data_IF_130931036370
#
_entry.id   IF_130931036370
#
_cell.length_a   1.000
_cell.length_b   1.000
_cell.length_c   1.000
_cell.angle_alpha   90.00
_cell.angle_beta   90.00
_cell.angle_gamma   90.00
#
_symmetry.space_group_name_H-M   'P 1'
#
loop_
_entity.id
_entity.type
_entity.pdbx_description
1 polymer ?
#
# COMPACT_ATOMS: atom_id res chain seq x y z
N UNK A 1 0.78 0.51 5.29
CA UNK A 1 1.06 -0.23 6.20
C UNK A 1 2.63 0.80 6.96
N UNK A 2 3.11 -0.61 7.50
CA UNK A 2 5.17 -0.03 7.66
C UNK A 2 5.61 -0.78 6.85
N UNK A 3 7.00 -1.09 7.04
CA UNK A 3 7.85 -1.46 6.42
C UNK A 3 7.93 -3.07 6.18
N UNK A 4 7.66 -3.85 7.70
CA UNK A 4 7.08 -4.99 7.83
C UNK A 4 6.13 -5.14 7.08
N UNK A 5 4.85 -4.77 6.69
CA UNK A 5 3.70 -5.15 6.06
C UNK A 5 4.31 -5.45 4.38
N UNK A 6 3.52 -5.90 3.63
CA UNK A 6 3.43 -5.75 2.68
C UNK A 6 2.54 -4.34 1.52
N UNK A 7 3.02 -4.16 0.89
CA UNK A 7 2.03 -3.39 0.04
C UNK A 7 0.80 -3.21 0.08
N UNK A 8 0.18 -2.43 -0.33
CA UNK A 8 -1.72 -2.43 0.02
C UNK A 8 -2.11 -3.29 -1.17
N UNK A 9 -1.08 -2.98 -2.48
CA UNK A 9 -1.54 -3.87 -3.37
C UNK A 9 -1.41 -5.59 -3.08
N UNK A 10 0.34 -5.93 -2.63
CA UNK A 10 0.39 -7.10 -2.45
C UNK A 10 -0.11 -7.93 -1.18
N UNK A 11 -0.52 -7.05 -0.27
CA UNK A 11 -1.48 -7.33 0.23
C UNK A 11 -3.14 -8.05 0.13
N UNK A 12 -3.73 -6.96 -0.64
CA UNK A 12 -5.01 -7.30 -1.25
C UNK A 12 -5.30 -8.46 -2.23
N UNK A 13 -4.16 -8.23 -2.94
CA UNK A 13 -3.74 -9.82 -3.98
C UNK A 13 -3.60 -10.82 -3.57
N UNK A 14 -3.13 -11.08 -2.70
CA UNK A 14 -1.82 -12.45 -2.14
C UNK A 14 -2.44 -13.08 -0.58
N UNK A 15 -2.73 -12.00 0.47
CA UNK A 15 -2.51 -12.36 1.28
C UNK A 15 -4.20 -12.15 2.47
N UNK A 16 -5.52 -11.78 1.87
CA UNK A 16 -6.35 -11.93 1.58
C UNK A 16 -7.68 -12.55 1.08
N UNK A 17 -8.16 -13.03 1.94
CA UNK A 17 -9.89 -13.80 1.38
C UNK A 17 -10.84 -12.44 0.71
N UNK A 18 -11.97 -12.98 0.06
CA UNK A 18 -13.00 -12.24 -0.61
C UNK A 18 -13.70 -11.45 0.48
N UNK A 19 -14.18 -12.20 1.52
CA UNK A 19 -14.92 -11.61 2.44
C UNK A 19 -14.10 -10.57 3.06
N UNK A 20 -12.91 -10.75 3.16
CA UNK A 20 -11.88 -9.52 3.67
C UNK A 20 -11.83 -8.09 2.60
N UNK A 21 -11.59 -8.67 1.25
CA UNK A 21 -12.22 -7.34 0.04
C UNK A 21 -13.32 -6.57 -0.32
N UNK A 22 -14.30 -7.68 0.24
CA UNK A 22 -15.70 -7.24 0.51
C UNK A 22 -16.09 -5.61 1.54
N UNK A 23 -15.64 -6.73 2.61
CA UNK A 23 -15.51 -5.51 3.76
C UNK A 23 -14.87 -3.87 3.67
N UNK A 24 -13.46 -4.07 3.22
CA UNK A 24 -12.64 -2.86 2.91
C UNK A 24 -13.51 -2.32 2.07
N UNK A 25 -13.84 -2.80 0.85
CA UNK A 25 -14.40 -2.35 -0.20
C UNK A 25 -15.57 -1.58 0.17
N UNK A 26 -16.60 -2.23 1.03
CA UNK A 26 -17.74 -1.66 1.64
C UNK A 26 -17.06 -0.36 3.03
N UNK A 27 -16.37 -0.33 3.52
CA UNK A 27 -15.42 0.43 4.97
C UNK A 27 -14.88 1.55 4.10
N UNK A 28 -14.25 1.20 2.84
CA UNK A 28 -13.67 2.35 2.50
C UNK A 28 -14.68 3.62 1.46
N UNK A 29 -15.86 2.84 1.45
CA UNK A 29 -16.75 3.05 0.33
C UNK A 29 -15.86 3.23 -1.40
N UNK A 30 -15.53 2.36 -1.67
CA UNK A 30 -13.87 2.25 -2.95
C UNK A 30 -15.93 2.08 -3.76
N UNK A 31 -14.87 3.06 -5.24
CA UNK A 31 -15.62 3.06 -6.53
C UNK A 31 -14.84 2.22 -7.52
N UNK A 32 -15.58 1.63 -8.29
CA UNK A 32 -15.37 0.95 -9.44
C UNK A 32 -14.07 1.37 -10.18
N UNK A 33 -13.87 2.94 -10.60
CA UNK A 33 -13.07 3.87 -11.63
C UNK A 33 -11.94 3.83 -10.17
N UNK A 34 -11.44 3.40 -8.58
CA UNK A 34 -9.99 3.65 -7.42
C UNK A 34 -9.90 2.29 -7.21
N UNK A 35 -8.39 2.88 -7.19
CA UNK A 35 -7.77 1.80 -6.63
C UNK A 35 -7.58 1.63 -5.57
N UNK A 36 -6.87 0.41 -4.71
CA UNK A 36 -7.70 -0.27 -3.87
C UNK A 36 -6.20 0.73 -2.53
N UNK A 37 -5.37 0.94 -3.28
CA UNK A 37 -4.23 1.87 -2.96
C UNK A 37 -4.81 3.11 -2.70
N UNK A 38 -5.32 3.76 -3.55
CA UNK A 38 -6.12 5.35 -3.68
C UNK A 38 -7.16 4.89 -2.22
N UNK A 39 -8.09 3.87 -2.26
CA UNK A 39 -9.10 4.10 -1.38
C UNK A 39 -8.45 3.92 -0.13
N UNK A 40 -7.67 2.76 0.20
CA UNK A 40 -7.13 2.75 1.39
C UNK A 40 -5.90 4.02 2.13
N UNK A 41 -5.55 5.08 0.81
CA UNK A 41 -5.19 6.33 1.15
C UNK A 41 -5.44 7.40 1.43
N UNK A 42 -6.61 7.67 0.86
CA UNK A 42 -8.10 8.58 1.05
C UNK A 42 -8.48 8.22 2.81
N UNK A 43 -8.85 7.13 2.58
CA UNK A 43 -8.97 6.81 4.59
C UNK A 43 -8.15 7.26 5.37
N UNK A 44 -6.97 7.15 5.23
CA UNK A 44 -5.44 7.05 6.17
C UNK A 44 -6.13 8.58 6.19
N UNK A 45 -5.62 9.63 4.86
CA UNK A 45 -5.20 10.81 5.13
C UNK A 45 -7.06 11.64 5.42
N UNK A 46 -8.17 11.36 5.34
CA UNK A 46 -9.15 11.28 5.71
C UNK A 46 -9.62 11.15 7.53
N UNK A 47 -8.64 10.71 7.61
CA UNK A 47 -8.64 10.55 9.41
C UNK A 47 -8.86 11.40 10.57
N UNK A 48 -9.29 11.92 11.65
CA UNK A 48 -8.71 12.60 12.35
C UNK A 48 -8.00 12.74 13.25
N UNK A 49 -6.76 12.05 12.72
CA UNK A 49 -5.27 11.92 13.11
C UNK A 49 -4.63 12.81 13.02
N UNK A 50 -3.59 13.87 13.90
CA UNK A 50 -2.68 14.76 13.66
C UNK A 50 -1.79 14.37 12.49
N UNK A 51 -1.16 13.03 12.62
CA UNK A 51 -0.11 12.56 11.58
C UNK A 51 -0.78 11.38 11.14
N UNK A 52 -0.48 11.51 9.40
CA UNK A 52 -0.97 9.94 8.35
C UNK A 52 0.42 10.00 7.88
N UNK A 53 1.14 8.90 7.64
CA UNK A 53 2.38 8.22 7.04
C UNK A 53 1.85 7.34 5.64
N UNK A 54 2.54 7.24 4.73
CA UNK A 54 1.88 6.42 3.65
C UNK A 54 3.82 5.81 3.23
N UNK A 55 3.50 4.51 2.98
CA UNK A 55 4.96 4.40 2.10
C UNK A 55 4.97 4.64 0.61
N UNK A 56 6.22 5.08 0.23
CA UNK A 56 6.26 5.27 -1.23
C UNK A 56 6.31 3.60 -1.87
N UNK A 57 6.16 3.26 -1.68
CA UNK A 57 5.50 1.66 -2.40
C UNK A 57 4.10 1.75 -2.77
N UNK A 58 3.23 2.25 -1.69
CA UNK A 58 1.78 2.60 -1.82
C UNK A 58 1.58 4.07 -2.58
N UNK A 59 2.39 4.82 -2.47
CA UNK A 59 2.23 5.69 -3.43
C UNK A 59 2.27 5.84 -4.93
N UNK A 60 3.27 4.50 -5.16
CA UNK A 60 3.68 4.39 -6.59
C UNK A 60 2.70 2.88 -6.68
N UNK A 61 1.64 2.72 -6.35
CA UNK A 61 1.08 1.55 -6.53
C UNK A 61 1.85 0.48 -6.88
N UNK A 62 2.37 0.07 -6.26
CA UNK A 62 3.23 -1.05 -6.28
C UNK A 62 2.57 -2.36 -5.71
N UNK A 63 2.96 -3.69 -6.36
CA UNK A 63 2.92 -4.90 -5.99
C UNK A 63 3.82 -5.63 -5.01
N UNK A 64 3.71 -6.69 -4.34
CA UNK A 64 4.58 -7.60 -3.35
C UNK A 64 5.72 -7.51 -3.70
N UNK A 65 6.68 -7.63 -4.94
CA UNK A 65 7.85 -7.45 -5.27
C UNK A 65 8.31 -5.92 -4.98
N UNK A 66 7.53 -5.30 -4.50
CA UNK A 66 8.53 -3.77 -3.60
C UNK A 66 8.35 -4.05 -1.87
N UNK A 67 7.95 -5.18 -1.48
CA UNK A 67 8.09 -5.21 -0.04
C UNK A 67 9.51 -4.81 0.68
N UNK A 68 9.53 -4.36 1.87
CA UNK A 68 10.69 -3.59 2.38
C UNK A 68 11.22 -4.65 3.13
N UNK A 69 10.63 -5.31 4.11
CA UNK A 69 11.06 -6.06 4.94
C UNK A 69 9.88 -7.80 4.98
N UNK A 70 10.14 -8.32 4.95
CA UNK A 70 9.85 -9.94 5.53
C UNK A 70 10.20 -10.42 7.20
N UNK A 71 9.58 -10.42 7.85
CA UNK A 71 10.21 -10.43 9.24
C UNK A 71 10.35 -11.91 8.93
N UNK A 72 11.61 -12.81 10.42
CA UNK A 72 12.03 -13.54 10.74
C UNK A 72 12.53 -14.17 9.68
N UNK A 73 13.02 -13.81 8.33
CA UNK A 73 13.69 -14.34 7.31
C UNK A 73 15.29 -13.70 7.05
N UNK A 74 15.99 -14.23 6.60
CA UNK A 74 17.49 -13.93 6.01
C UNK A 74 17.59 -13.64 4.51
N UNK A 75 18.74 -12.25 4.47
CA UNK A 75 18.31 -12.35 2.81
C UNK A 75 16.94 -11.60 2.24
N UNK A 76 17.64 -10.53 1.02
CA UNK A 76 16.13 -9.90 0.43
C UNK A 76 15.78 -8.88 0.95
N UNK A 77 15.41 -8.64 2.48
CA UNK A 77 15.28 -7.75 2.86
C UNK A 77 15.87 -6.15 2.71
N UNK A 78 14.98 -4.79 2.62
CA UNK A 78 16.28 -3.87 2.77
C UNK A 78 16.43 -3.02 1.14
N UNK A 79 16.14 -4.11 0.42
CA UNK A 79 16.65 -4.30 -1.17
C UNK A 79 16.12 -3.10 -2.03
N UNK A 80 14.50 -2.64 -1.68
CA UNK A 80 13.70 -2.14 -2.59
C UNK A 80 14.33 -0.17 -2.35
N UNK A 81 14.62 0.21 -3.65
CA UNK A 81 14.65 0.77 -3.94
C UNK A 81 13.72 1.72 -5.43
N UNK A 82 13.30 3.11 -4.85
CA UNK A 82 12.52 3.85 -6.14
C UNK A 82 13.67 4.14 -7.05
N UNK A 83 12.78 3.85 -8.61
CA UNK A 83 13.84 4.56 -9.44
C UNK A 83 14.15 6.20 -9.79
N UNK A 84 14.55 6.61 -10.11
CA UNK A 84 14.67 8.47 -10.95
C UNK A 84 12.99 8.65 -11.72
N UNK A 85 13.05 7.62 -12.26
CA UNK A 85 11.77 7.69 -13.06
C UNK A 85 10.23 7.73 -12.48
N UNK A 86 10.69 6.99 -11.84
CA UNK A 86 8.94 7.13 -11.07
C UNK A 86 9.04 8.05 -9.50
N UNK A 87 10.09 9.14 -9.70
CA UNK A 87 9.48 10.28 -8.96
C UNK A 87 8.66 11.23 -10.07
N UNK A 88 7.81 11.09 -10.26
CA UNK A 88 6.96 12.56 -11.19
C UNK A 88 6.55 13.37 -10.06
N UNK A 89 6.37 14.73 -11.28
CA UNK A 89 5.24 15.77 -10.60
C UNK A 89 3.89 15.40 -9.67
N UNK A 90 3.44 14.43 -10.03
CA UNK A 90 2.44 14.42 -9.33
C UNK A 90 2.57 13.19 -7.61
N UNK A 91 3.54 12.79 -7.75
CA UNK A 91 4.20 11.86 -6.45
C UNK A 91 5.09 13.03 -5.84
N UNK A 92 6.02 13.70 -6.05
CA UNK A 92 6.45 15.01 -5.48
C UNK A 92 5.18 15.83 -4.75
#
# INVERSE_FOLDING_TARGET
GTHDNNTVLGWYRNEIDDPTREYMARYTNRKEYETVEHAMLRTVFSSVSFMAIATMQDLLELDGSARMNFPSTLGGNWSWRMTADQLTPAVE
#
